data_IF_640693486942
#
_entry.id   IF_640693486942
#
_cell.length_a   1.000
_cell.length_b   1.000
_cell.length_c   1.000
_cell.angle_alpha   90.00
_cell.angle_beta   90.00
_cell.angle_gamma   90.00
#
_symmetry.space_group_name_H-M   'P 1'
#
loop_
_entity.id
_entity.type
_entity.pdbx_description
1 polymer ?
#
# COMPACT_ATOMS: atom_id res chain seq x y z
N UNK A 1 6.89 -7.59 16.42
CA UNK A 1 5.59 -7.39 16.31
C UNK A 1 4.77 -7.84 16.03
N UNK A 2 3.44 -8.36 16.15
CA UNK A 2 2.17 -9.00 15.41
C UNK A 2 1.87 -8.42 14.46
N UNK A 3 2.23 -9.10 13.48
CA UNK A 3 1.15 -8.49 11.94
C UNK A 3 0.58 -9.56 11.96
N UNK A 4 -0.60 -9.21 11.13
CA UNK A 4 -1.41 -9.93 11.10
C UNK A 4 -1.53 -10.06 9.19
N UNK A 5 -0.10 -9.63 8.37
CA UNK A 5 -0.45 -9.51 6.89
C UNK A 5 0.24 -8.40 6.85
N UNK A 6 0.41 -8.10 5.24
CA UNK A 6 0.73 -7.06 4.41
C UNK A 6 -0.11 -6.06 3.62
N UNK A 7 -0.06 -4.66 3.91
CA UNK A 7 -0.65 -4.40 2.56
C UNK A 7 0.30 -4.19 1.03
N UNK A 8 -0.75 -4.24 0.17
CA UNK A 8 -0.20 -3.90 -1.30
C UNK A 8 -0.78 -3.29 -1.89
N UNK A 9 -0.74 -2.29 -2.78
CA UNK A 9 -1.07 -1.59 -4.09
C UNK A 9 -0.80 -1.92 -5.09
N UNK A 10 -2.31 -2.10 -5.56
CA UNK A 10 -2.19 -1.83 -7.29
C UNK A 10 -2.34 -0.80 -7.45
N UNK A 11 -1.25 -0.98 -8.74
CA UNK A 11 -0.94 0.92 -9.30
C UNK A 11 -1.83 0.81 -10.59
N UNK A 12 -2.07 -0.20 -11.32
CA UNK A 12 -3.15 -0.57 -12.28
C UNK A 12 -5.14 0.35 -11.91
N UNK A 13 -5.24 0.93 -10.55
CA UNK A 13 -6.54 1.10 -9.68
C UNK A 13 -5.91 2.24 -8.86
N UNK A 14 -4.89 2.16 -8.20
CA UNK A 14 -5.10 3.67 -7.42
C UNK A 14 -5.27 4.77 -7.80
N UNK A 15 -5.93 5.38 -7.50
CA UNK A 15 -5.85 7.16 -8.21
C UNK A 15 -5.00 7.88 -8.53
N UNK A 16 -4.04 8.08 -7.65
CA UNK A 16 -2.84 8.64 -7.83
C UNK A 16 -1.70 8.15 -8.97
N UNK A 17 -1.63 6.76 -9.44
CA UNK A 17 -1.29 5.98 -10.16
C UNK A 17 -1.83 5.55 -11.46
N UNK A 18 -3.14 5.12 -11.44
CA UNK A 18 -3.79 4.95 -12.62
C UNK A 18 -4.45 6.47 -13.74
N UNK A 19 -4.80 7.04 -12.59
CA UNK A 19 -5.61 8.01 -12.94
C UNK A 19 -5.18 9.86 -13.06
N UNK A 20 -3.52 9.67 -12.45
CA UNK A 20 -3.34 11.16 -12.06
C UNK A 20 -4.33 12.05 -10.96
N UNK A 21 -4.90 10.93 -10.65
CA UNK A 21 -5.72 12.23 -9.57
C UNK A 21 -5.45 11.79 -7.81
N UNK A 22 -5.27 13.22 -7.47
CA UNK A 22 -4.93 13.08 -6.25
C UNK A 22 -5.66 12.34 -5.03
N UNK A 23 -5.05 11.82 -4.40
CA UNK A 23 -5.65 10.84 -3.19
C UNK A 23 -4.80 10.10 -2.12
N UNK A 24 -4.73 11.01 -0.66
CA UNK A 24 -4.09 10.72 0.26
C UNK A 24 -4.07 9.52 1.34
N UNK A 25 -5.59 8.96 1.47
CA UNK A 25 -6.58 8.40 2.58
C UNK A 25 -5.69 6.86 3.01
N UNK A 26 -5.00 6.47 2.52
CA UNK A 26 -4.10 5.34 2.81
C UNK A 26 -3.16 5.68 3.53
N UNK A 27 -2.26 6.86 3.60
CA UNK A 27 -1.54 7.61 4.77
C UNK A 27 -2.45 8.05 5.74
N UNK A 28 -3.67 8.63 5.45
CA UNK A 28 -4.07 9.35 6.48
C UNK A 28 -4.62 8.35 7.73
N UNK A 29 -4.95 7.44 7.70
CA UNK A 29 -5.54 6.33 8.33
C UNK A 29 -4.85 5.19 8.79
N UNK A 30 -3.51 5.01 7.91
CA UNK A 30 -2.28 3.99 8.35
C UNK A 30 -2.16 4.84 10.38
N UNK A 31 -2.63 3.65 11.23
CA UNK A 31 -2.64 3.90 12.38
C UNK A 31 -0.97 3.88 13.27
N UNK A 32 0.09 3.14 12.40
CA UNK A 32 1.44 3.06 13.09
C UNK A 32 2.02 4.47 13.21
N UNK A 33 3.10 4.20 14.03
CA UNK A 33 4.20 5.58 14.09
C UNK A 33 5.53 4.75 14.17
N UNK A 34 6.17 4.71 13.16
CA UNK A 34 5.98 5.79 11.96
C UNK A 34 5.04 5.02 11.45
N UNK A 35 4.94 6.08 9.80
CA UNK A 35 3.41 5.65 9.27
C UNK A 35 4.27 4.12 7.95
N UNK A 36 3.33 3.23 8.33
CA UNK A 36 3.40 1.92 7.14
C UNK A 36 3.12 2.35 5.95
N UNK A 37 2.68 3.63 5.86
CA UNK A 37 1.69 4.21 4.38
C UNK A 37 2.42 5.43 4.30
N UNK A 38 3.39 5.60 3.48
CA UNK A 38 3.68 7.02 3.08
C UNK A 38 3.49 7.23 1.40
N UNK A 39 4.01 8.57 1.59
CA UNK A 39 3.61 9.39 0.36
C UNK A 39 5.06 9.44 -0.33
N UNK A 40 4.66 9.56 -1.60
CA UNK A 40 5.82 10.39 -2.63
C UNK A 40 5.66 11.34 -3.67
N UNK A 41 5.71 12.53 -4.18
CA UNK A 41 5.54 13.63 -4.90
C UNK A 41 6.13 13.08 -6.46
N UNK A 42 5.14 12.88 -6.92
CA UNK A 42 5.64 12.68 -8.71
C UNK A 42 4.78 13.23 -9.59
N UNK A 43 5.40 14.10 -10.59
CA UNK A 43 4.82 14.37 -11.70
C UNK A 43 4.57 13.56 -12.68
N UNK A 44 3.32 13.40 -13.26
CA UNK A 44 2.92 12.12 -14.12
C UNK A 44 1.56 13.30 -14.97
N UNK A 45 1.53 12.62 -16.10
CA UNK A 45 0.67 12.90 -17.34
C UNK A 45 -0.42 12.69 -17.07
N UNK A 46 -1.39 13.23 -16.80
CA UNK A 46 -2.50 13.08 -17.34
C UNK A 46 -3.14 12.16 -18.46
N UNK A 47 -5.07 12.26 -18.47
CA UNK A 47 -5.11 11.58 -19.67
C UNK A 47 -5.18 12.92 -21.31
N UNK A 48 -4.93 13.95 -20.75
CA UNK A 48 -5.19 15.36 -21.58
C UNK A 48 -3.55 15.50 -22.45
N UNK A 49 -2.69 14.75 -21.29
CA UNK A 49 -1.15 15.21 -21.92
C UNK A 49 -0.72 16.22 -20.91
N UNK A 50 -1.20 16.92 -19.66
CA UNK A 50 -0.93 17.90 -18.70
C UNK A 50 0.27 17.18 -17.58
N UNK A 51 0.82 17.79 -16.97
CA UNK A 51 1.78 17.09 -16.55
C UNK A 51 0.81 17.58 -15.03
N UNK A 52 0.86 16.99 -13.73
CA UNK A 52 0.22 16.78 -12.52
C UNK A 52 0.64 16.43 -11.85
N UNK A 53 0.99 16.91 -10.40
CA UNK A 53 2.01 16.52 -9.46
C UNK A 53 0.77 16.14 -8.58
N UNK A 54 1.38 14.41 -8.01
CA UNK A 54 0.34 14.14 -7.48
C UNK A 54 1.45 13.23 -5.91
N UNK A 55 0.51 13.08 -5.30
CA UNK A 55 1.35 11.77 -4.16
C UNK A 55 0.82 10.47 -4.07
N UNK A 56 1.74 10.01 -4.33
CA UNK A 56 2.01 8.39 -4.83
C UNK A 56 1.96 7.82 -3.49
N UNK A 57 0.90 6.77 -3.34
CA UNK A 57 0.94 5.88 -1.85
C UNK A 57 2.09 4.80 -1.75
N UNK A 58 2.79 4.54 -0.95
CA UNK A 58 3.77 3.45 -0.76
C UNK A 58 3.78 2.79 0.58
N UNK A 59 3.73 1.49 0.35
CA UNK A 59 3.93 0.46 1.87
C UNK A 59 5.52 0.36 2.39
N UNK A 60 5.66 0.63 3.46
CA UNK A 60 6.86 -0.19 3.99
C UNK A 60 6.29 -1.18 4.92
N UNK A 61 6.95 -3.05 4.24
CA UNK A 61 6.19 -3.52 5.00
C UNK A 61 6.75 -3.82 6.33
N UNK A 62 8.19 -3.37 6.97
CA UNK A 62 8.79 -3.57 7.66
C UNK A 62 7.73 -3.35 8.71
N UNK A 63 7.31 -1.46 8.79
CA UNK A 63 6.01 -1.16 9.36
C UNK A 63 5.05 -1.47 9.61
N UNK A 64 4.07 -2.32 8.37
CA UNK A 64 3.00 -2.97 7.98
C UNK A 64 3.16 -3.99 9.02
N UNK A 65 1.24 -3.61 9.50
CA UNK A 65 1.01 -4.80 10.56
C UNK A 65 0.00 -5.29 9.73
N UNK A 66 -0.80 -5.05 8.78
CA UNK A 66 -1.92 -5.98 7.87
C UNK A 66 -2.99 -5.48 8.97
N UNK A 67 -3.51 -4.32 9.51
CA UNK A 67 -4.44 -4.02 10.09
C UNK A 67 -5.92 -3.85 9.30
N UNK A 68 -5.47 -3.78 7.80
CA UNK A 68 -6.70 -3.27 6.73
C UNK A 68 -7.55 -1.85 6.95
N UNK A 69 -6.73 -1.05 7.73
CA UNK A 69 -7.50 0.07 7.82
C UNK A 69 -7.68 1.32 6.72
N UNK A 70 -6.41 0.76 6.03
CA UNK A 70 -6.02 1.48 4.63
C UNK A 70 -6.72 0.81 3.01
N UNK A 71 -7.55 -0.46 3.30
CA UNK A 71 -8.17 -0.98 2.43
C UNK A 71 -9.94 -0.55 2.82
N UNK A 72 -9.94 -0.30 3.86
CA UNK A 72 -10.97 -0.03 4.40
C UNK A 72 -11.58 1.64 3.80
N UNK A 73 -10.75 2.16 4.37
CA UNK A 73 -10.71 3.66 4.20
C UNK A 73 -10.87 3.80 2.18
N UNK A 74 -10.05 2.95 1.32
CA UNK A 74 -10.04 3.07 0.17
C UNK A 74 -11.16 3.28 -0.67
N UNK A 75 -11.00 4.78 -1.28
CA UNK A 75 -12.45 4.78 -2.33
C UNK A 75 -12.84 3.68 -3.41
N UNK A 76 -11.62 3.48 -4.17
CA UNK A 76 -12.03 2.58 -5.21
C UNK A 76 -13.10 1.79 -4.68
N UNK A 77 -13.98 1.30 -5.58
CA UNK A 77 -15.07 -0.05 -5.36
C UNK A 77 -14.71 -0.60 -6.42
N UNK A 78 -15.57 -2.57 -5.88
CA UNK A 78 -15.48 -3.61 -6.14
C UNK A 78 -14.23 -4.38 -5.96
N UNK A 79 -12.96 -4.32 -6.60
CA UNK A 79 -12.02 -4.30 -5.92
C UNK A 79 -11.30 -3.16 -5.23
N UNK A 80 -10.28 -3.28 -3.95
CA UNK A 80 -9.30 -2.06 -3.15
C UNK A 80 -8.58 -1.89 -3.73
N UNK A 81 -7.86 -0.40 -4.09
CA UNK A 81 -6.56 -0.45 -4.72
C UNK A 81 -5.57 -0.64 -3.83
N UNK A 82 -5.81 -0.79 -3.18
CA UNK A 82 -4.85 -1.36 -1.15
C UNK A 82 -5.57 -2.42 -0.86
N UNK A 83 -4.59 -3.51 -0.88
CA UNK A 83 -5.43 -5.18 0.13
C UNK A 83 -4.70 -5.68 0.94
N UNK A 84 -5.10 -5.97 1.61
CA UNK A 84 -3.59 -6.96 2.96
C UNK A 84 -4.19 -8.25 2.48
N UNK A 85 -2.78 -9.05 2.47
CA UNK A 85 -2.88 -10.14 2.75
C UNK A 85 -2.25 -10.43 3.59
N UNK A 86 -2.27 -12.17 4.06
CA UNK A 86 -1.70 -13.18 5.00
C UNK A 86 -0.09 -13.07 5.21
N UNK A 87 0.90 -12.04 3.75
CA UNK A 87 2.23 -12.70 3.71
C UNK A 87 3.02 -11.63 4.70
N UNK A 88 3.52 -11.98 4.97
CA UNK A 88 4.34 -11.64 6.78
C UNK A 88 3.79 -11.83 7.92
N UNK A 89 2.87 -12.79 7.93
CA UNK A 89 2.08 -12.97 8.94
C UNK A 89 2.91 -13.67 10.47
N UNK A 90 2.92 -13.11 11.51
CA UNK A 90 3.48 -13.76 12.88
C UNK A 90 3.26 -15.07 13.13
N UNK A 91 1.98 -15.48 12.83
CA UNK A 91 1.16 -16.44 12.98
C UNK A 91 2.17 -17.89 12.25
N UNK A 92 2.54 -17.68 10.58
CA UNK A 92 3.34 -18.51 10.17
C UNK A 92 4.86 -18.57 9.43
N UNK A 93 5.31 -19.16 10.16
CA UNK A 93 6.71 -19.01 9.57
C UNK A 93 7.26 -19.25 7.94
N UNK A 94 6.13 -19.98 7.29
CA UNK A 94 6.50 -20.80 5.71
C UNK A 94 5.93 -19.02 4.67
N UNK A 95 4.80 -18.70 5.21
CA UNK A 95 4.07 -17.29 4.38
C UNK A 95 5.11 -15.89 4.94
N UNK A 96 6.55 -15.87 4.50
CA UNK A 96 7.10 -14.61 4.55
C UNK A 96 7.31 -14.01 3.62
N UNK A 97 7.52 -12.50 3.45
CA UNK A 97 7.57 -12.04 2.34
C UNK A 97 8.63 -12.26 1.34
N UNK A 98 9.75 -12.52 1.50
CA UNK A 98 11.26 -13.10 1.02
C UNK A 98 11.10 -14.29 1.39
N UNK A 99 11.31 -15.11 0.68
CA UNK A 99 11.88 -16.18 0.27
C UNK A 99 13.46 -16.35 0.65
N UNK A 100 13.94 -16.68 1.83
CA UNK A 100 14.98 -16.87 2.49
C UNK A 100 15.67 -18.11 2.42
N UNK A 101 16.23 -18.32 0.98
CA UNK A 101 16.88 -19.62 0.95
C UNK A 101 17.68 -20.28 2.04
N UNK A 102 16.79 -21.08 2.64
CA UNK A 102 16.99 -21.72 4.05
C UNK A 102 18.38 -22.50 3.80
N UNK A 103 19.53 -22.13 4.10
CA UNK A 103 20.80 -22.48 4.04
C UNK A 103 20.49 -24.00 5.16
N UNK A 104 21.15 -24.93 4.95
CA UNK A 104 20.63 -26.39 4.99
C UNK A 104 22.01 -26.43 5.99
#
# INVERSE_FOLDING_TARGET
PNRIGTAFVDRNRCLPWAMATPCIVCEEWCPTTPKAVYLREETVFDREGEEVTVQQPHVDPALCTGCGACEYACPVHDRKAIYITSVGESRSETNQILLERQTA
#
